data_IF_468678725204
#
_entry.id   IF_468678725204
#
_cell.length_a   1.000
_cell.length_b   1.000
_cell.length_c   1.000
_cell.angle_alpha   90.00
_cell.angle_beta   90.00
_cell.angle_gamma   90.00
#
_symmetry.space_group_name_H-M   'P 1'
#
loop_
_entity.id
_entity.type
_entity.pdbx_description
1 polymer ?
#
# COMPACT_ATOMS: atom_id res chain seq x y z
N UNK A 1 9.33 -4.33 -6.14
CA UNK A 1 7.91 -4.07 -7.09
C UNK A 1 7.12 -3.98 -6.43
N UNK A 2 5.97 -4.60 -5.36
CA UNK A 2 4.82 -4.10 -4.94
C UNK A 2 4.58 -2.51 -4.33
N UNK A 3 5.41 -2.24 -3.73
CA UNK A 3 5.48 -0.97 -3.09
C UNK A 3 5.18 0.67 -4.14
N UNK A 4 6.07 0.20 -5.23
CA UNK A 4 5.80 1.02 -6.56
C UNK A 4 4.41 0.95 -7.01
N UNK A 5 3.95 -0.32 -7.23
CA UNK A 5 2.48 -0.46 -8.01
C UNK A 5 1.45 0.26 -6.54
N UNK A 6 1.73 0.27 -5.39
CA UNK A 6 1.29 0.87 -4.83
C UNK A 6 1.59 2.21 -4.76
N UNK A 7 2.62 2.64 -5.12
CA UNK A 7 2.75 4.37 -4.80
C UNK A 7 1.86 4.45 -6.35
N UNK A 8 1.87 4.16 -6.88
CA UNK A 8 1.30 4.39 -8.80
C UNK A 8 -0.08 4.39 -8.22
N UNK A 9 -0.55 3.47 -7.83
CA UNK A 9 -1.84 3.52 -7.65
C UNK A 9 -2.85 4.20 -6.97
N UNK A 10 -2.35 4.74 -5.60
CA UNK A 10 -2.11 5.78 -4.92
C UNK A 10 -2.15 7.53 -5.39
N UNK A 11 -1.78 7.40 -6.08
CA UNK A 11 -1.49 8.77 -7.11
C UNK A 11 -2.68 9.00 -7.86
N UNK A 12 -3.25 7.88 -8.58
CA UNK A 12 -4.15 7.57 -9.57
C UNK A 12 -5.20 8.19 -8.58
N UNK A 13 -5.98 9.27 -9.58
CA UNK A 13 -7.19 10.06 -8.93
C UNK A 13 -8.57 8.91 -9.59
N UNK A 14 -8.20 7.68 -9.17
CA UNK A 14 -9.77 6.95 -8.98
C UNK A 14 -10.89 7.51 -8.65
N UNK A 15 -11.94 7.52 -9.24
CA UNK A 15 -13.12 8.17 -8.74
C UNK A 15 -13.92 7.45 -7.73
N UNK A 16 -13.59 6.51 -7.82
CA UNK A 16 -14.68 5.04 -6.75
C UNK A 16 -13.10 4.40 -5.51
N UNK A 17 -12.91 4.80 -4.78
CA UNK A 17 -12.47 4.16 -3.66
C UNK A 17 -12.79 2.77 -3.29
N UNK A 18 -13.79 2.47 -3.45
CA UNK A 18 -14.63 0.85 -3.72
C UNK A 18 -14.06 0.28 -4.73
N UNK A 19 -14.09 0.72 -5.76
CA UNK A 19 -13.55 -0.38 -6.74
C UNK A 19 -11.93 -0.55 -6.79
N UNK A 20 -11.45 0.42 -6.46
CA UNK A 20 -9.91 0.05 -5.75
C UNK A 20 -9.28 -1.29 -5.22
N UNK A 21 -9.97 -1.30 -4.28
CA UNK A 21 -10.05 -2.80 -3.63
C UNK A 21 -10.17 -3.71 -4.31
N UNK A 22 -11.36 -4.03 -4.91
CA UNK A 22 -11.14 -5.03 -6.16
C UNK A 22 -10.73 -4.75 -7.31
N UNK A 23 -10.14 -4.28 -8.27
CA UNK A 23 -9.30 -3.67 -8.80
C UNK A 23 -7.64 -4.50 -8.40
N UNK A 24 -7.86 -4.26 -7.39
CA UNK A 24 -6.26 -4.61 -6.43
C UNK A 24 -6.12 -5.85 -6.30
N UNK A 25 -7.33 -6.06 -5.76
CA UNK A 25 -7.14 -7.95 -5.62
C UNK A 25 -7.42 -8.55 -6.21
N UNK A 26 -7.80 -8.07 -7.70
CA UNK A 26 -7.54 -8.76 -8.89
C UNK A 26 -6.11 -8.80 -9.38
N UNK A 27 -5.58 -7.85 -9.25
CA UNK A 27 -3.91 -7.74 -9.48
C UNK A 27 -2.98 -8.81 -8.22
N UNK A 28 -3.42 -8.69 -7.52
CA UNK A 28 -2.76 -9.62 -6.77
C UNK A 28 -3.15 -11.07 -6.23
N UNK A 29 -4.03 -11.41 -6.65
CA UNK A 29 -4.91 -12.62 -7.40
C UNK A 29 -3.70 -13.40 -8.59
N UNK A 30 -3.33 -12.51 -9.41
CA UNK A 30 -2.59 -12.48 -10.58
C UNK A 30 -0.88 -12.81 -10.30
N UNK A 31 -0.76 -12.40 -9.15
CA UNK A 31 0.95 -11.80 -8.53
C UNK A 31 0.71 -13.04 -7.65
N UNK A 32 -0.48 -13.67 -7.36
CA UNK A 32 -0.34 -14.67 -5.59
C UNK A 32 0.82 -16.30 -6.64
N UNK A 33 1.07 -16.31 -7.88
CA UNK A 33 1.45 -17.13 -7.89
C UNK A 33 3.36 -16.30 -8.12
N UNK A 34 3.80 -15.51 -8.04
CA UNK A 34 5.19 -14.40 -7.72
C UNK A 34 5.08 -14.85 -6.06
N UNK A 35 4.74 -14.52 -5.28
CA UNK A 35 4.06 -14.12 -3.82
C UNK A 35 3.62 -15.56 -2.82
N UNK A 36 4.23 -16.69 -3.74
CA UNK A 36 3.64 -18.30 -2.83
C UNK A 36 3.89 -18.01 -1.35
N UNK A 37 2.55 -18.30 -0.74
CA UNK A 37 2.69 -18.85 0.39
C UNK A 37 2.23 -17.28 1.79
N UNK A 38 2.09 -16.32 0.54
CA UNK A 38 2.22 -14.96 1.17
C UNK A 38 0.16 -14.70 1.00
N UNK A 39 0.18 -14.11 2.40
CA UNK A 39 -1.48 -13.56 2.56
C UNK A 39 -1.41 -12.27 1.88
N UNK A 40 -2.80 -11.96 0.90
CA UNK A 40 -2.65 -10.58 0.86
C UNK A 40 -3.73 -9.40 1.66
N UNK A 41 -3.38 -9.08 2.44
CA UNK A 41 -4.50 -8.51 3.29
C UNK A 41 -4.54 -6.52 2.78
N UNK A 42 -5.63 -6.64 2.16
CA UNK A 42 -6.23 -5.07 2.22
C UNK A 42 -5.17 -3.81 1.38
N UNK A 43 -4.33 -4.56 0.40
CA UNK A 43 -3.60 -3.47 -0.34
C UNK A 43 -2.10 -3.88 -0.03
N UNK A 44 -1.80 -5.27 0.81
CA UNK A 44 -0.82 -5.44 1.14
C UNK A 44 -0.17 -6.68 1.48
N UNK A 45 1.05 -7.07 1.39
CA UNK A 45 1.44 -8.75 1.61
C UNK A 45 1.71 -8.96 3.37
N UNK A 46 1.47 -10.42 3.89
CA UNK A 46 1.52 -10.77 5.23
C UNK A 46 3.41 -10.57 5.15
N UNK A 47 3.82 -11.20 5.09
CA UNK A 47 4.86 -11.31 4.60
C UNK A 47 6.15 -10.09 4.79
N UNK A 48 5.50 -8.75 4.33
CA UNK A 48 6.58 -7.97 4.63
C UNK A 48 5.79 -6.94 5.01
N UNK A 49 4.25 -6.75 5.83
CA UNK A 49 3.16 -6.53 6.72
C UNK A 49 3.92 -4.90 7.26
N UNK A 50 4.70 -5.44 8.02
CA UNK A 50 5.43 -4.55 9.02
C UNK A 50 6.50 -3.00 8.20
N UNK A 51 6.96 -3.46 6.98
CA UNK A 51 7.62 -2.32 6.12
C UNK A 51 6.49 -1.57 5.34
N UNK A 52 5.49 -2.63 4.86
CA UNK A 52 4.37 -1.85 4.39
C UNK A 52 2.91 -1.06 5.44
N UNK A 53 2.81 -1.64 6.82
CA UNK A 53 2.48 -0.42 7.90
C UNK A 53 3.59 1.34 8.07
N UNK A 54 4.84 0.83 7.52
CA UNK A 54 5.71 2.02 7.42
C UNK A 54 5.17 3.12 6.33
N UNK A 55 4.11 2.88 5.61
CA UNK A 55 3.44 4.01 4.63
C UNK A 55 3.37 5.28 5.28
N UNK A 56 3.73 6.82 4.53
CA UNK A 56 2.93 7.83 4.52
C UNK A 56 2.49 8.20 3.23
N UNK A 57 2.01 9.51 3.77
CA UNK A 57 1.50 10.74 2.51
C UNK A 57 2.49 11.46 2.09
N UNK A 58 2.38 11.91 0.73
CA UNK A 58 3.09 12.55 0.56
C UNK A 58 2.51 13.80 0.70
N UNK A 59 1.38 14.19 0.34
CA UNK A 59 0.74 15.40 0.81
C UNK A 59 0.06 15.10 2.19
N UNK A 60 0.04 15.20 3.62
CA UNK A 60 -0.21 14.76 4.68
C UNK A 60 -1.76 16.36 5.07
N UNK A 61 -1.54 17.38 4.28
CA UNK A 61 -2.29 18.39 4.23
C UNK A 61 -3.57 18.31 2.89
N UNK A 62 -3.03 17.10 2.53
CA UNK A 62 -4.22 17.04 1.72
C UNK A 62 -4.89 15.51 1.23
N UNK A 63 -4.69 14.80 2.56
CA UNK A 63 -4.96 13.29 3.16
C UNK A 63 -6.80 13.34 3.12
N UNK A 64 -7.35 12.95 2.65
CA UNK A 64 -9.27 13.28 2.94
C UNK A 64 -9.18 11.08 3.23
N UNK A 65 -9.97 11.16 4.18
CA UNK A 65 -10.30 10.02 4.32
C UNK A 65 -12.02 10.05 3.67
N UNK A 66 -12.30 8.51 3.07
CA UNK A 66 -13.12 8.10 2.20
C UNK A 66 -14.77 9.01 3.35
N UNK A 67 -15.82 9.32 3.22
CA UNK A 67 -16.80 9.27 4.33
C UNK A 67 -17.60 7.78 4.66
N UNK A 68 -17.43 6.94 3.85
CA UNK A 68 -17.92 5.43 3.79
C UNK A 68 -16.55 4.53 3.80
N UNK A 69 -16.74 3.49 4.93
CA UNK A 69 -15.47 2.22 5.03
C UNK A 69 -15.25 1.90 4.19
N UNK A 70 -14.06 1.98 3.64
CA UNK A 70 -13.38 1.65 2.20
C UNK A 70 -12.68 0.10 3.09
N UNK A 71 -11.58 0.30 4.05
CA UNK A 71 -10.31 -0.39 4.34
C UNK A 71 -10.01 0.30 6.21
N UNK A 72 -9.33 -0.93 6.58
CA UNK A 72 -9.15 -0.84 8.31
C UNK A 72 -8.00 1.18 8.32
N UNK A 73 -8.01 0.88 9.18
CA UNK A 73 -7.05 2.64 9.60
C UNK A 73 -5.71 2.27 9.32
N UNK A 74 -5.08 1.38 9.62
CA UNK A 74 -3.91 0.93 8.98
C UNK A 74 -2.95 0.49 7.79
N UNK A 75 -4.42 0.27 6.80
CA UNK A 75 -4.16 -0.16 5.43
C UNK A 75 -4.20 1.92 4.82
N UNK A 76 -2.77 1.34 3.50
CA UNK A 76 -3.40 3.08 2.70
C UNK A 76 -4.07 3.46 2.20
N UNK A 77 -4.62 2.23 1.62
CA UNK A 77 -6.29 2.07 0.97
C UNK A 77 -7.35 2.61 1.59
N UNK A 78 -7.10 2.67 2.78
CA UNK A 78 -8.39 4.20 3.88
C UNK A 78 -8.13 5.76 3.26
N UNK A 79 -7.46 5.87 2.66
CA UNK A 79 -6.76 7.41 2.19
C UNK A 79 -7.00 7.45 0.89
N UNK A 80 -6.99 7.95 0.48
CA UNK A 80 -7.30 9.19 -1.01
C UNK A 80 -5.79 10.47 -1.40
N UNK A 81 -5.04 9.82 -0.87
CA UNK A 81 -4.02 10.29 -1.01
C UNK A 81 -2.66 9.75 -1.63
N UNK A 82 -1.95 9.79 -2.77
CA UNK A 82 -0.35 9.38 -3.29
C UNK A 82 0.12 8.97 -1.29
N UNK A 83 0.65 8.17 -1.74
CA UNK A 83 1.84 7.10 -0.68
C UNK A 83 2.95 7.26 -0.92
N UNK A 84 3.69 6.93 -0.04
CA UNK A 84 5.36 6.59 -0.09
C UNK A 84 5.70 5.50 0.95
N UNK A 85 6.75 4.71 0.87
CA UNK A 85 7.05 3.57 1.54
C UNK A 85 8.95 4.30 1.89
N UNK A 86 8.69 4.42 3.13
CA UNK A 86 10.72 4.77 3.63
C UNK A 86 11.16 3.22 3.50
N UNK A 87 11.88 2.88 2.51
CA UNK A 87 12.28 1.90 2.82
C UNK A 87 14.04 1.77 2.60
N UNK A 88 14.48 3.63 2.77
CA UNK A 88 15.68 3.79 3.06
C UNK A 88 16.73 3.14 3.94
N UNK A 89 16.10 2.90 5.14
CA UNK A 89 16.91 1.98 6.53
C UNK A 89 16.91 0.54 5.96
N UNK A 90 16.45 0.06 4.88
CA UNK A 90 16.77 -1.24 4.52
C UNK A 90 17.76 -1.56 3.36
N UNK A 91 18.05 -0.37 2.60
CA UNK A 91 19.14 -0.40 1.94
C UNK A 91 20.10 0.39 2.17
N UNK A 92 20.53 0.71 3.01
CA UNK A 92 21.54 0.96 4.09
C UNK A 92 22.17 -0.05 4.47
N UNK A 93 23.32 -0.40 3.93
CA UNK A 93 24.01 -1.57 4.82
C UNK A 93 24.15 -0.66 6.23
N UNK A 94 23.68 -2.04 7.28
CA UNK A 94 23.98 -1.95 8.32
C UNK A 94 25.79 -1.77 8.49
N UNK A 95 26.23 -0.72 8.54
CA UNK A 95 27.57 -0.53 9.42
C UNK A 95 27.44 -1.00 10.61
N UNK A 96 27.49 -1.66 11.02
CA UNK A 96 27.57 -1.65 12.33
C UNK A 96 28.53 -1.31 13.30
N UNK A 97 28.16 -0.61 14.27
CA UNK A 97 29.11 0.38 14.86
C UNK A 97 29.39 -0.76 16.44
#
# INVERSE_FOLDING_TARGET
>A
QWSAIAREYSSSQLTFAKDRLTVFAGIASKLRTTFQNDDYLVGMWSGILVLHLCWNTQAPNRMSRPGTYIAPIWSWVSCNSAIGFNTRWLTEPQTDL
#
